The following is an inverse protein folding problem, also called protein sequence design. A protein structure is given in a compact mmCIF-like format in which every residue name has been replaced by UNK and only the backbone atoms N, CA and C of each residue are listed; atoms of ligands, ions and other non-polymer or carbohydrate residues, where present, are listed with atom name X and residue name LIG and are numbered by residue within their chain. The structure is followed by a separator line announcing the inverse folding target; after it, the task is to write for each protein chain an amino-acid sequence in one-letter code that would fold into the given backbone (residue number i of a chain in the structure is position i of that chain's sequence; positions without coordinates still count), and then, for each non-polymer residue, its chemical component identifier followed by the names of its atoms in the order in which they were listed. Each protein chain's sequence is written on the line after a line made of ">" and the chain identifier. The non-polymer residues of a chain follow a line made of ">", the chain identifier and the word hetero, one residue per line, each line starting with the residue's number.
data_IF_680595153433
#
_entry.id   IF_680595153433
#
_cell.length_a   1.000
_cell.length_b   1.000
_cell.length_c   1.000
_cell.angle_alpha   90.00
_cell.angle_beta   90.00
_cell.angle_gamma   90.00
#
_symmetry.space_group_name_H-M   'P 1'
#
loop_
_entity.id
_entity.type
_entity.pdbx_description
1 polymer ?
#
# COMPACT_ATOMS: atom_id res chain seq x y z
N UNK A 1 -23.92 6.20 0.72
CA UNK A 1 -22.74 5.28 1.90
C UNK A 1 -21.82 5.01 1.05
N UNK A 2 -20.38 5.22 0.45
CA UNK A 2 -19.73 4.66 0.06
C UNK A 2 -19.05 3.96 1.11
N UNK A 3 -19.29 2.63 1.25
CA UNK A 3 -18.50 1.56 2.15
C UNK A 3 -17.16 1.83 1.97
N UNK A 4 -16.17 2.19 2.70
CA UNK A 4 -14.51 1.96 2.70
C UNK A 4 -14.90 0.55 2.80
N UNK A 5 -13.91 -0.16 2.68
CA UNK A 5 -13.51 -1.80 2.71
C UNK A 5 -12.20 -2.24 3.08
N UNK A 6 -12.13 -3.04 3.84
CA UNK A 6 -10.39 -3.49 4.00
C UNK A 6 -10.19 -4.33 2.85
N UNK A 7 -8.98 -4.39 2.35
CA UNK A 7 -8.51 -5.04 1.53
C UNK A 7 -7.33 -6.45 2.13
N UNK A 8 -7.33 -7.72 1.88
CA UNK A 8 -6.15 -8.00 2.10
C UNK A 8 -4.69 -8.20 1.27
N UNK A 9 -3.67 -7.51 1.61
CA UNK A 9 -2.52 -7.63 1.08
C UNK A 9 -1.58 -8.76 1.25
N UNK A 10 -0.75 -9.10 0.43
CA UNK A 10 0.36 -10.38 0.68
C UNK A 10 1.13 -9.62 0.57
N UNK A 11 2.39 -10.54 0.50
CA UNK A 11 4.20 -10.33 0.71
C UNK A 11 4.28 -11.92 -0.71
N UNK A 12 3.51 -12.49 -1.20
CA UNK A 12 3.46 -13.27 -1.99
C UNK A 12 2.05 -13.46 -2.91
N UNK A 13 2.39 -14.34 -3.70
CA UNK A 13 0.82 -14.87 -4.18
C UNK A 13 -0.24 -14.87 -3.43
N UNK A 14 -1.21 -14.99 -2.92
CA UNK A 14 -2.78 -15.06 -1.63
C UNK A 14 -2.24 -16.43 -1.32
N UNK A 15 -2.31 -16.59 -0.24
CA UNK A 15 -2.59 -17.82 0.08
C UNK A 15 -3.81 -18.47 -0.09
N UNK A 16 -4.36 -19.94 0.47
CA UNK A 16 -5.75 -20.71 0.23
C UNK A 16 -6.18 -20.79 1.91
N UNK A 17 -5.38 -20.05 2.63
CA UNK A 17 -6.25 -19.76 3.64
C UNK A 17 -5.47 -18.69 4.45
N UNK A 18 -6.02 -17.91 5.18
CA UNK A 18 -5.05 -16.57 6.00
C UNK A 18 -4.23 -16.60 6.90
N UNK A 19 -2.71 -16.40 6.07
CA UNK A 19 -1.45 -16.53 6.85
C UNK A 19 -1.09 -15.07 7.74
N UNK A 20 -1.27 -15.01 8.98
CA UNK A 20 -0.80 -13.87 9.51
C UNK A 20 0.68 -13.37 9.40
N UNK A 21 1.76 -14.16 8.95
CA UNK A 21 2.80 -14.29 8.84
C UNK A 21 2.91 -13.06 7.43
N UNK A 22 2.29 -13.68 6.37
CA UNK A 22 2.60 -13.06 5.15
C UNK A 22 1.44 -12.01 4.38
N UNK A 23 0.08 -11.36 5.64
CA UNK A 23 -0.68 -11.16 5.29
C UNK A 23 -1.31 -9.88 6.38
N UNK A 24 -1.76 -8.61 5.69
CA UNK A 24 -2.28 -7.32 6.49
C UNK A 24 -3.72 -7.29 6.03
N UNK A 25 -4.14 -6.57 6.41
CA UNK A 25 -5.72 -5.77 6.19
C UNK A 25 -4.93 -3.99 5.65
N UNK A 26 -5.58 -3.55 4.70
CA UNK A 26 -5.42 -2.23 4.67
C UNK A 26 -6.76 -1.39 4.14
N UNK A 27 -7.04 -0.15 4.97
CA UNK A 27 -8.09 0.31 4.40
C UNK A 27 -7.66 0.84 2.86
N UNK A 28 -9.03 0.37 1.76
CA UNK A 28 -8.68 1.04 0.61
C UNK A 28 -8.08 2.11 0.05
N UNK A 29 -9.10 3.21 0.58
CA UNK A 29 -8.94 4.35 0.35
C UNK A 29 -7.19 4.96 1.09
N UNK A 30 -6.56 4.30 1.92
CA UNK A 30 -5.47 4.60 2.55
C UNK A 30 -4.46 3.92 1.45
N UNK A 31 -4.34 2.40 1.01
CA UNK A 31 -3.78 1.93 -0.08
C UNK A 31 -3.56 2.96 -1.15
N UNK A 32 -4.78 3.48 -1.94
CA UNK A 32 -5.04 4.14 -3.35
C UNK A 32 -4.41 5.39 -2.90
N UNK A 33 -4.01 5.88 -1.59
CA UNK A 33 -3.33 6.70 -1.17
C UNK A 33 -1.84 7.13 -1.61
N UNK A 34 -1.05 5.89 -0.73
CA UNK A 34 -0.05 5.42 -0.72
C UNK A 34 0.26 4.76 -1.90
N UNK A 35 -0.14 4.37 -2.73
CA UNK A 35 0.26 3.85 -3.70
C UNK A 35 0.18 5.01 -4.91
N UNK A 36 -1.02 5.56 -4.85
CA UNK A 36 -0.63 6.97 -5.84
C UNK A 36 0.67 8.30 -5.42
N UNK A 37 0.68 8.31 -3.99
CA UNK A 37 2.26 8.74 -3.87
C UNK A 37 3.27 8.31 -4.35
N UNK A 38 3.73 7.07 -4.12
CA UNK A 38 4.39 5.64 -4.62
C UNK A 38 4.77 5.94 -6.28
N UNK A 39 3.91 6.28 -6.99
CA UNK A 39 3.66 6.33 -8.46
C UNK A 39 4.29 7.64 -8.92
N UNK A 40 3.66 8.68 -8.03
CA UNK A 40 4.53 10.26 -8.07
C UNK A 40 5.83 9.98 -7.59
N UNK A 41 6.26 9.60 -6.88
CA UNK A 41 7.51 9.62 -6.31
C UNK A 41 8.45 9.05 -7.41
N UNK A 42 7.96 7.47 -7.96
CA UNK A 42 8.69 6.97 -8.64
C UNK A 42 8.98 7.55 -9.94
N UNK A 43 8.29 7.96 -10.59
CA UNK A 43 7.86 9.35 -11.80
C UNK A 43 8.38 10.21 -11.97
N UNK A 44 8.47 10.34 -10.25
CA UNK A 44 9.85 11.82 -10.33
C UNK A 44 11.02 11.34 -10.77
N UNK A 45 11.43 10.37 -10.60
CA UNK A 45 12.91 9.48 -10.81
C UNK A 45 12.78 9.90 -12.11
N UNK A 46 13.88 10.45 -13.09
CA UNK A 46 14.72 10.65 -13.68
C UNK A 46 14.36 9.16 -14.56
N UNK A 47 14.24 8.61 -15.89
CA UNK A 47 13.89 7.46 -16.54
C UNK A 47 15.13 6.26 -16.12
N UNK A 48 16.17 6.75 -16.45
CA UNK A 48 17.93 6.22 -16.43
C UNK A 48 18.09 5.37 -14.84
N UNK A 49 17.28 6.08 -13.78
CA UNK A 49 17.55 6.14 -12.75
C UNK A 49 16.51 5.44 -11.94
N UNK A 50 15.25 4.67 -12.27
CA UNK A 50 14.22 4.21 -12.01
C UNK A 50 14.69 2.63 -11.88
N UNK A 51 13.83 2.24 -10.54
CA UNK A 51 14.06 0.84 -10.33
C UNK A 51 14.18 -0.21 -12.07
N UNK A 52 15.10 -1.01 -12.16
CA UNK A 52 15.07 -1.70 -13.70
C UNK A 52 13.57 -2.33 -13.74
N UNK A 53 12.98 -3.02 -12.69
CA UNK A 53 11.66 -3.75 -13.06
C UNK A 53 10.69 -2.71 -13.54
N UNK A 54 10.54 -1.75 -13.01
CA UNK A 54 9.11 -0.36 -12.62
C UNK A 54 8.25 -0.40 -13.76
N UNK A 55 8.83 -0.48 -15.21
CA UNK A 55 7.95 -0.57 -16.47
C UNK A 55 7.17 -1.44 -17.14
N UNK A 56 7.41 -2.60 -16.27
CA UNK A 56 6.87 -4.16 -16.40
C UNK A 56 5.43 -4.29 -15.43
N UNK A 57 5.66 -3.65 -14.40
CA UNK A 57 4.68 -3.44 -13.04
C UNK A 57 3.83 -2.25 -13.05
N UNK A 58 4.13 -1.05 -13.34
CA UNK A 58 3.44 0.31 -12.98
C UNK A 58 2.52 0.00 -13.08
N UNK A 59 1.68 -0.43 -14.28
CA UNK A 59 0.27 -0.57 -14.97
C UNK A 59 -0.48 -1.71 -13.75
N UNK A 60 0.00 -2.20 -13.28
CA UNK A 60 -0.46 -3.41 -12.12
C UNK A 60 -0.36 -2.69 -10.75
N UNK A 61 0.75 -1.30 -10.38
CA UNK A 61 0.19 -0.63 -9.32
C UNK A 61 -0.66 0.37 -9.68
N UNK A 62 -0.77 1.14 -10.79
CA UNK A 62 -2.07 1.62 -11.26
C UNK A 62 -3.24 1.17 -10.40
N UNK A 63 -3.38 -0.06 -11.43
CA UNK A 63 -4.75 -0.54 -11.27
C UNK A 63 -5.35 -0.46 -10.40
N UNK A 64 -3.87 -1.62 -9.06
CA UNK A 64 -4.36 -1.17 -7.63
C UNK A 64 -4.69 0.26 -7.23
N UNK A 65 -4.11 0.95 -7.37
CA UNK A 65 -4.14 2.42 -6.93
C UNK A 65 -6.27 2.87 -7.14
N UNK A 66 -6.46 2.11 -8.92
CA UNK A 66 -7.27 2.98 -8.84
C UNK A 66 -8.51 1.78 -8.24
N UNK A 67 -8.12 0.68 -8.11
CA UNK A 67 -9.50 -0.55 -8.18
C UNK A 67 -8.76 -1.46 -7.31
N UNK A 68 -9.41 -1.23 -5.67
CA UNK A 68 -8.78 -1.53 -4.96
C UNK A 68 -9.99 -2.25 -4.17
N UNK A 69 -10.59 -3.07 -4.63
CA UNK A 69 -11.80 -3.87 -4.22
C UNK A 69 -11.64 -5.62 -4.21
N UNK A 70 -10.11 -5.87 -4.51
CA UNK A 70 -9.73 -7.57 -4.59
C UNK A 70 -8.58 -7.36 -4.05
N UNK A 71 -8.01 -8.63 -3.67
CA UNK A 71 -6.73 -8.98 -2.82
C UNK A 71 -5.53 -8.22 -3.58
N UNK A 72 -4.67 -7.89 -2.69
CA UNK A 72 -3.52 -7.35 -3.32
C UNK A 72 -2.35 -7.99 -3.21
N UNK A 73 -1.35 -8.31 -3.92
CA UNK A 73 -0.46 -9.25 -4.53
C UNK A 73 0.81 -7.75 -3.99
N UNK A 74 1.38 -7.46 -2.83
CA UNK A 74 2.01 -7.06 -3.02
C UNK A 74 3.65 -7.00 -3.26
N UNK A 75 4.08 -8.08 -3.52
CA UNK A 75 5.23 -8.67 -4.06
C UNK A 75 5.29 -8.50 -5.48
N UNK A 76 3.62 -8.43 -6.11
CA UNK A 76 3.49 -7.97 -7.64
C UNK A 76 4.69 -9.01 -8.63
N UNK A 77 4.81 -10.45 -7.88
CA UNK A 77 5.83 -11.44 -8.59
C UNK A 77 6.95 -11.39 -8.53
N UNK A 78 7.32 -9.86 -8.06
CA UNK A 78 8.72 -9.56 -8.05
C UNK A 78 10.00 -10.69 -7.34
N UNK A 79 11.03 -10.69 -7.61
CA UNK A 79 12.02 -11.45 -7.00
C UNK A 79 12.60 -11.14 -5.76
N UNK A 80 13.78 -12.04 -4.90
CA UNK A 80 14.02 -10.99 -4.01
C UNK A 80 14.35 -9.63 -3.95
N UNK A 81 15.51 -9.77 -4.57
CA UNK A 81 16.54 -8.19 -4.97
C UNK A 81 15.37 -7.10 -5.29
N UNK A 82 14.16 -7.56 -6.37
CA UNK A 82 13.37 -6.62 -6.65
C UNK A 82 12.34 -6.03 -5.18
N UNK A 83 12.19 -6.96 -4.55
CA UNK A 83 11.31 -6.71 -3.47
C UNK A 83 11.67 -5.99 -2.47
N UNK A 84 13.18 -6.29 -2.21
CA UNK A 84 13.62 -5.32 -1.37
C UNK A 84 13.80 -3.85 -1.55
N UNK A 85 14.47 -3.57 -3.04
CA UNK A 85 13.93 -2.45 -3.80
C UNK A 85 12.89 -1.94 -3.88
N UNK A 86 11.90 -2.32 -3.79
CA UNK A 86 10.12 -1.95 -3.69
C UNK A 86 10.12 -2.16 -2.09
N UNK A 87 10.57 -2.62 -1.51
CA UNK A 87 10.24 -1.79 0.42
C UNK A 87 10.84 -0.59 1.05
N UNK A 88 12.28 -0.51 0.18
CA UNK A 88 12.88 0.84 0.27
C UNK A 88 11.91 2.08 -0.66
N UNK A 89 11.43 1.84 -1.74
CA UNK A 89 10.33 3.27 -1.93
C UNK A 89 9.63 3.36 -1.53
N UNK A 90 8.63 2.35 -0.95
CA UNK A 90 7.82 2.37 0.10
C UNK A 90 8.00 2.90 1.47
N UNK A 91 8.83 2.51 1.96
CA UNK A 91 9.68 3.44 3.29
C UNK A 91 10.04 4.88 2.90
N UNK A 92 10.15 5.24 1.58
CA UNK A 92 10.57 5.91 1.58
C UNK A 92 9.57 6.86 1.27
N UNK A 93 8.29 6.52 0.55
CA UNK A 93 7.09 7.55 0.13
C UNK A 93 6.53 7.72 1.30
N UNK A 94 6.18 6.68 2.75
CA UNK A 94 5.73 6.85 3.97
C UNK A 94 6.49 7.96 4.68
N UNK A 95 7.94 7.69 4.32
CA UNK A 95 8.63 9.06 4.89
C UNK A 95 8.13 10.47 4.57
N UNK A 96 8.19 10.42 3.40
CA UNK A 96 7.76 11.68 2.35
C UNK A 96 6.60 12.32 2.77
N UNK A 97 5.60 11.24 2.91
CA UNK A 97 4.30 11.83 3.24
C UNK A 97 4.30 12.55 4.44
N UNK A 98 4.94 11.76 5.70
CA UNK A 98 4.87 12.54 6.61
C UNK A 98 5.05 13.88 6.81
N UNK A 99 6.05 14.47 5.84
CA UNK A 99 7.04 15.60 5.49
C UNK A 99 5.75 16.37 4.52
N UNK A 100 5.14 15.69 4.03
CA UNK A 100 4.23 16.87 3.10
C UNK A 100 2.51 16.07 3.09
N UNK A 101 1.96 17.09 3.42
CA UNK A 101 0.76 16.93 3.59
C UNK A 101 0.38 16.00 1.57
N UNK A 102 -0.33 14.91 1.57
CA UNK A 102 -0.46 14.41 0.06
C UNK A 102 -1.65 15.35 -0.35
N UNK A 103 -1.25 14.89 -1.76
CA UNK A 103 -2.16 16.09 -2.83
C UNK A 103 -3.85 15.15 -2.25
N UNK A 104 -4.88 15.60 -2.24
CA UNK A 104 -5.87 15.98 -2.09
C UNK A 104 -6.66 15.47 -3.14
N UNK A 105 -7.73 14.51 -3.31
CA UNK A 105 -8.75 14.41 -4.78
C UNK A 105 -8.89 15.84 -5.29
N UNK A 106 -8.81 16.37 -6.62
CA UNK A 106 -9.04 17.32 -7.50
C UNK A 106 -8.32 18.47 -7.58
N UNK A 107 -6.90 17.76 -7.40
CA UNK A 107 -6.23 18.81 -7.53
C UNK A 107 -5.47 17.98 -9.25
N UNK A 108 -5.39 18.95 -10.14
CA UNK A 108 -5.47 18.95 -11.76
C UNK A 108 -3.89 18.12 -12.21
N UNK A 109 -3.55 17.01 -11.71
CA UNK A 109 -2.74 16.09 -12.53
C UNK A 109 -3.50 15.13 -13.26
N UNK A 110 -2.57 15.17 -14.32
CA UNK A 110 -3.19 14.11 -15.12
C UNK A 110 -3.53 12.48 -14.57
N UNK A 111 -3.85 12.21 -13.22
CA UNK A 111 -4.03 10.98 -12.84
C UNK A 111 -5.74 11.08 -12.37
N UNK A 112 -6.15 10.41 -13.07
CA UNK A 112 -7.97 9.91 -12.08
C UNK A 112 -7.98 9.07 -11.06
N UNK A 113 -7.44 8.85 -9.93
CA UNK A 113 -7.32 8.06 -8.50
C UNK A 113 -8.82 8.70 -8.27
N UNK A 114 -9.39 7.44 -8.33
CA UNK A 114 -10.93 7.42 -8.01
C UNK A 114 -10.98 6.94 -6.41
N UNK A 115 -10.41 7.81 -6.07
CA UNK A 115 -10.83 7.71 -4.40
C UNK A 115 -12.03 7.75 -4.10
N UNK A 116 -12.26 6.03 -3.99
CA UNK A 116 -13.61 5.36 -2.60
C UNK A 116 -13.88 6.19 -1.40
N UNK A 117 -14.18 7.46 -1.47
CA UNK A 117 -14.45 8.09 0.12
C UNK A 117 -14.29 9.47 -0.40
N UNK A 118 -14.93 10.25 0.11
CA UNK A 118 -15.42 12.25 0.65
C UNK A 118 -14.43 12.36 1.81
N UNK A 119 -13.42 11.34 2.31
CA UNK A 119 -12.75 11.70 3.12
C UNK A 119 -11.18 12.18 3.49
N UNK A 120 -10.82 13.05 4.25
CA UNK A 120 -9.76 13.83 4.34
C UNK A 120 -8.77 12.71 5.67
N UNK A 121 -8.08 11.75 4.83
CA UNK A 121 -7.54 10.65 5.69
C UNK A 121 -6.16 11.93 6.14
N UNK A 122 -6.04 10.64 7.40
CA UNK A 122 -4.92 11.27 8.36
C UNK A 122 -3.41 10.50 7.88
N UNK A 123 -2.46 11.32 7.38
CA UNK A 123 -1.38 10.84 6.73
C UNK A 123 -0.60 10.07 7.50
N UNK A 124 -0.38 9.58 9.19
CA UNK A 124 0.23 8.93 9.86
C UNK A 124 -0.17 7.62 9.62
N UNK A 125 -1.67 7.25 10.05
CA UNK A 125 -2.25 6.30 9.39
C UNK A 125 -1.63 5.19 7.72
N UNK A 126 -1.76 6.59 6.76
CA UNK A 126 -1.17 5.72 5.51
C UNK A 126 0.28 5.81 5.57
N UNK A 127 1.23 6.68 6.49
CA UNK A 127 2.60 6.42 6.29
C UNK A 127 2.70 5.13 7.04
N UNK A 128 2.12 5.05 8.28
CA UNK A 128 2.06 3.21 9.31
C UNK A 128 1.91 2.08 8.16
N UNK A 129 1.28 2.28 6.96
CA UNK A 129 0.53 1.30 6.15
C UNK A 129 1.55 1.00 5.17
N UNK A 130 2.17 2.34 4.85
CA UNK A 130 3.80 2.36 4.02
C UNK A 130 4.88 1.21 4.52
N UNK A 131 4.96 1.96 5.42
CA UNK A 131 5.91 0.73 6.74
C UNK A 131 5.67 -0.53 6.78
N UNK A 132 4.47 -0.74 6.96
CA UNK A 132 3.80 -1.87 7.07
C UNK A 132 4.22 -2.95 5.93
N UNK A 133 4.16 -2.01 4.31
CA UNK A 133 4.07 -3.38 3.58
C UNK A 133 5.22 -3.18 2.75
N UNK A 134 6.64 -2.31 3.47
CA UNK A 134 7.47 -2.61 3.54
C UNK A 134 8.47 -3.64 4.36
N UNK A 135 7.92 -3.42 5.34
CA UNK A 135 8.19 -5.15 6.53
C UNK A 135 7.46 -5.96 5.70
N UNK A 136 6.41 -6.33 5.36
CA UNK A 136 5.87 -7.59 4.94
C UNK A 136 6.50 -8.26 4.05
N UNK A 137 7.28 -7.01 2.48
CA UNK A 137 8.39 -7.64 1.81
C UNK A 137 9.60 -7.87 1.93
N UNK A 138 9.91 -7.53 3.12
CA UNK A 138 11.25 -7.88 3.58
C UNK A 138 10.75 -9.21 4.30
N UNK A 139 9.34 -10.26 5.02
CA UNK A 139 9.66 -10.82 5.40
C UNK A 139 9.41 -10.83 7.38
N UNK A 140 9.97 -9.79 7.62
CA UNK A 140 9.71 -9.18 8.89
C UNK A 140 8.62 -8.34 9.59
N UNK A 141 7.57 -8.94 9.12
CA UNK A 141 6.01 -7.89 9.82
C UNK A 141 5.92 -8.92 10.75
N UNK A 142 6.01 -8.48 12.03
CA UNK A 142 5.54 -8.92 13.35
C UNK A 142 4.19 -9.50 13.10
N UNK A 143 3.92 -10.53 14.19
CA UNK A 143 2.75 -11.31 13.74
C UNK A 143 2.03 -10.41 15.36
N UNK A 144 0.55 -10.65 14.24
CA UNK A 144 -0.30 -10.06 15.55
C UNK A 144 -0.70 -10.47 16.44
N UNK A 145 -1.56 -9.73 17.64
CA UNK A 145 -1.89 -10.92 18.40
C UNK A 145 -2.71 -11.82 18.15
N UNK A 146 -2.59 -13.27 19.15
CA UNK A 146 -2.63 -14.46 18.60
C UNK A 146 -4.58 -14.36 18.30
N UNK A 147 -4.84 -14.81 17.08
CA UNK A 147 -6.35 -15.50 16.68
C UNK A 147 -7.37 -13.49 16.02
N UNK A 148 -5.64 -12.49 15.79
CA UNK A 148 -6.33 -11.51 15.19
C UNK A 148 -5.33 -11.23 13.96
N UNK A 149 -5.92 -10.42 13.01
CA UNK A 149 -5.15 -9.98 11.69
C UNK A 149 -4.33 -8.59 11.69
N UNK A 150 -3.73 -8.12 11.67
CA UNK A 150 -3.53 -6.77 11.46
C UNK A 150 -4.27 -5.86 10.58
N UNK A 151 -4.74 -4.48 10.88
CA UNK A 151 -5.72 -3.35 10.08
C UNK A 151 -5.10 -2.75 9.92
N UNK A 152 -3.92 -1.94 8.36
CA UNK A 152 -3.68 -0.61 8.67
C UNK A 152 -4.52 0.47 7.90
N UNK A 153 -4.05 1.55 8.19
CA UNK A 153 -4.78 2.75 6.90
C UNK A 153 -6.14 3.13 7.73
N UNK A 154 -6.76 2.64 8.79
CA UNK A 154 -7.71 3.44 10.26
C UNK A 154 -7.51 4.67 10.09
N UNK A 155 -8.77 5.06 10.29
CA UNK A 155 -8.70 6.06 11.23
C UNK A 155 -8.39 5.81 12.52
N UNK A 156 -7.45 6.72 13.25
CA UNK A 156 -6.96 6.50 14.04
C UNK A 156 -5.20 5.34 14.21
N UNK A 157 -4.93 4.82 13.06
CA UNK A 157 -3.85 4.32 13.18
C UNK A 157 -3.91 2.56 12.84
N UNK A 158 -3.02 2.02 13.24
CA UNK A 158 -3.14 -0.09 12.97
C UNK A 158 -3.63 -0.07 14.54
N UNK A 159 -4.71 -1.03 14.02
CA UNK A 159 -5.43 -2.27 14.69
C UNK A 159 -5.43 -3.58 14.37
N UNK A 160 -6.27 -4.31 14.94
CA UNK A 160 -6.33 -5.83 14.82
C UNK A 160 -8.09 -6.06 14.60
N UNK A 161 -7.52 -6.87 13.82
CA UNK A 161 -9.69 -7.93 13.41
C UNK A 161 -9.41 -8.81 13.64
N UNK A 162 -10.53 -9.91 13.88
CA UNK A 162 -10.64 -11.04 14.25
C UNK A 162 -11.31 -12.07 12.70
N UNK A 163 -9.77 -13.06 12.20
CA UNK A 163 -10.35 -13.87 10.97
C UNK A 163 -11.50 -14.27 11.24
N UNK A 164 -12.76 -14.24 10.33
CA UNK A 164 -13.76 -15.05 10.73
C UNK A 164 -14.20 -16.35 10.16
#
# INVERSE_FOLDING_TARGET
>A
MSKTRSIGCYGAPPPDQPDPGREIWAYDGALAILLGQLLRDVEGIPPEHRPGWWDAHVEEVRTQAMVSDLFFDVALGLEQAQREEFAELLDDTAARLLERAPRTPGQADDWHLVFRGDHAYDVGPVAELGQALATLLRGRLPEPPPGTLWLYGAPGGRTTISPR
#
